data_IF_602969652092
#
_entry.id   IF_602969652092
#
_cell.length_a   1.000
_cell.length_b   1.000
_cell.length_c   1.000
_cell.angle_alpha   90.00
_cell.angle_beta   90.00
_cell.angle_gamma   90.00
#
_symmetry.space_group_name_H-M   'P 1'
#
loop_
_entity.id
_entity.type
_entity.pdbx_description
1 polymer ?
#
# COMPACT_ATOMS: atom_id res chain seq x y z
N UNK A 1 23.47 27.32 -12.70
CA UNK A 1 22.65 26.28 -12.03
C UNK A 1 23.21 25.63 -10.68
N UNK A 2 22.56 26.12 -9.45
CA UNK A 2 22.74 25.55 -8.12
C UNK A 2 22.07 23.98 -7.86
N UNK A 3 23.77 23.28 -7.64
CA UNK A 3 23.26 22.10 -7.51
C UNK A 3 22.54 21.53 -6.52
N UNK A 4 21.42 21.18 -6.06
CA UNK A 4 20.87 20.91 -5.30
C UNK A 4 21.42 19.44 -4.63
N UNK A 5 21.64 19.67 -3.18
CA UNK A 5 22.35 18.59 -2.37
C UNK A 5 21.13 17.84 -1.92
N UNK A 6 21.12 16.63 -2.52
CA UNK A 6 20.50 15.63 -2.22
C UNK A 6 20.92 15.83 -0.68
N UNK A 7 20.10 15.40 0.12
CA UNK A 7 20.09 14.86 1.78
C UNK A 7 19.70 13.37 1.72
N UNK A 8 21.37 12.78 1.32
CA UNK A 8 21.75 10.91 1.35
C UNK A 8 21.12 10.88 3.23
N UNK A 9 19.84 10.05 3.31
CA UNK A 9 19.95 9.58 4.98
C UNK A 9 20.95 8.32 5.11
N UNK A 10 20.91 8.69 6.25
CA UNK A 10 22.03 7.68 6.87
C UNK A 10 21.53 6.06 7.02
N UNK A 11 22.01 4.59 6.75
CA UNK A 11 21.15 3.82 6.90
C UNK A 11 20.17 3.25 7.94
N UNK A 12 20.38 3.95 9.43
CA UNK A 12 19.66 3.62 10.06
C UNK A 12 17.73 4.52 9.92
N UNK A 13 18.01 5.70 9.32
CA UNK A 13 16.87 6.23 8.92
C UNK A 13 16.75 5.58 7.80
N UNK A 14 16.94 5.10 6.72
CA UNK A 14 17.00 4.34 5.38
C UNK A 14 15.68 3.14 6.17
N UNK A 15 16.58 2.23 7.40
CA UNK A 15 15.14 1.27 8.06
C UNK A 15 14.08 1.75 8.73
N UNK A 16 14.30 2.91 9.35
CA UNK A 16 13.16 3.54 9.88
C UNK A 16 11.88 3.93 8.63
N UNK A 17 12.06 4.66 7.61
CA UNK A 17 11.41 4.84 6.79
C UNK A 17 10.62 3.45 6.33
N UNK A 18 11.71 2.44 6.30
CA UNK A 18 11.36 1.23 5.54
C UNK A 18 9.69 0.60 6.85
N UNK A 19 10.56 0.51 8.34
CA UNK A 19 9.76 0.03 8.90
C UNK A 19 8.38 0.49 9.15
N UNK A 20 8.59 2.16 9.28
CA UNK A 20 6.90 3.06 9.62
C UNK A 20 6.67 2.67 8.26
N UNK A 21 7.04 2.48 6.92
CA UNK A 21 6.29 2.67 5.68
C UNK A 21 5.78 1.72 5.44
N UNK A 22 5.92 0.14 6.06
CA UNK A 22 5.45 -1.25 5.94
C UNK A 22 3.93 -1.24 6.82
N UNK A 23 4.67 -0.17 8.37
CA UNK A 23 3.27 0.06 9.06
C UNK A 23 2.29 0.57 8.79
N UNK A 24 2.69 1.89 8.16
CA UNK A 24 2.05 2.91 7.27
C UNK A 24 1.19 2.27 5.91
N UNK A 25 1.46 1.12 5.13
CA UNK A 25 1.18 0.37 4.04
C UNK A 25 -0.10 -0.69 4.55
N UNK A 26 -0.05 -1.31 5.74
CA UNK A 26 -0.76 -1.98 6.65
C UNK A 26 -2.06 -1.24 7.23
N UNK A 27 -1.21 0.27 7.77
CA UNK A 27 -2.37 0.41 8.46
C UNK A 27 -3.56 1.39 7.05
N UNK A 28 -2.62 1.46 5.92
CA UNK A 28 -3.57 1.64 4.98
C UNK A 28 -4.73 0.89 4.50
N UNK A 29 -4.45 -0.30 4.47
CA UNK A 29 -4.84 -1.13 3.44
C UNK A 29 -6.27 -1.88 4.47
N UNK A 30 -5.82 -1.82 5.74
CA UNK A 30 -6.90 -2.33 7.14
C UNK A 30 -7.87 -1.16 7.02
N UNK A 31 -7.68 0.23 6.67
CA UNK A 31 -8.58 1.38 6.67
C UNK A 31 -9.16 1.14 5.88
N UNK A 32 -9.13 0.97 4.77
CA UNK A 32 -9.88 0.89 2.73
C UNK A 32 -10.96 -0.66 3.56
N UNK A 33 -10.63 -1.92 3.85
CA UNK A 33 -11.28 -2.72 4.11
C UNK A 33 -12.18 -2.37 5.53
N UNK A 34 -11.93 -1.79 6.43
CA UNK A 34 -12.73 -1.75 7.77
C UNK A 34 -13.44 -0.37 7.37
N UNK A 35 -13.32 0.31 6.82
CA UNK A 35 -14.02 1.67 6.62
C UNK A 35 -13.68 2.56 7.73
N UNK A 36 -12.83 2.38 8.56
CA UNK A 36 -12.77 3.08 9.88
C UNK A 36 -11.00 3.31 10.54
N UNK A 37 -10.31 4.19 10.57
CA UNK A 37 -9.27 3.70 11.95
C UNK A 37 -9.02 3.22 13.29
N UNK A 38 -10.29 3.47 13.66
CA UNK A 38 -10.77 2.87 15.43
C UNK A 38 -11.08 1.45 14.98
N UNK A 39 -11.81 1.02 14.12
CA UNK A 39 -11.88 -1.01 13.87
C UNK A 39 -10.91 -1.42 13.78
N UNK A 40 -10.32 -0.81 12.55
CA UNK A 40 -8.60 -1.23 12.19
C UNK A 40 -8.16 -1.04 13.89
N UNK A 41 -8.06 -0.13 14.46
CA UNK A 41 -6.74 -0.56 15.95
C UNK A 41 -7.64 -1.72 16.54
N UNK A 42 -8.58 -1.60 16.74
CA UNK A 42 -9.84 -3.26 17.60
C UNK A 42 -9.04 -4.07 16.75
N UNK A 43 -9.14 -4.10 15.74
CA UNK A 43 -8.99 -5.62 14.96
C UNK A 43 -7.43 -5.98 15.34
N UNK A 44 -6.24 -5.22 15.40
CA UNK A 44 -4.86 -5.24 16.09
C UNK A 44 -4.83 -5.91 17.30
N UNK A 45 -5.80 -5.00 18.15
CA UNK A 45 -5.97 -5.26 19.43
C UNK A 45 -6.28 -7.35 19.55
N UNK A 46 -7.28 -7.63 18.70
CA UNK A 46 -7.94 -9.05 18.82
C UNK A 46 -7.45 -9.71 18.28
N UNK A 47 -6.21 -9.68 17.47
CA UNK A 47 -5.77 -10.77 16.59
C UNK A 47 -4.31 -10.48 16.21
N UNK A 48 -3.30 -10.09 17.01
CA UNK A 48 -2.33 -9.39 16.81
C UNK A 48 -1.43 -10.44 16.17
N UNK A 49 -1.48 -11.94 16.27
CA UNK A 49 -0.65 -12.28 15.48
C UNK A 49 -1.22 -12.53 13.68
N UNK A 50 -2.30 -12.48 13.45
CA UNK A 50 -2.87 -12.58 12.11
C UNK A 50 -2.33 -11.13 11.53
N UNK A 51 -2.24 -9.71 12.00
CA UNK A 51 -1.76 -9.36 11.55
C UNK A 51 0.04 -8.84 11.30
N UNK A 52 0.49 -9.70 12.35
CA UNK A 52 2.38 -9.80 12.01
C UNK A 52 2.43 -10.90 10.56
N UNK A 53 1.29 -11.50 10.82
CA UNK A 53 1.39 -12.33 9.12
C UNK A 53 0.98 -11.87 7.68
N UNK A 54 0.51 -10.42 7.99
CA UNK A 54 -0.01 -9.90 7.15
C UNK A 54 0.90 -8.70 6.86
N UNK A 55 1.82 -8.49 7.88
CA UNK A 55 2.94 -7.91 7.64
C UNK A 55 4.07 -8.45 6.66
N UNK A 56 4.10 -9.60 6.95
CA UNK A 56 5.00 -10.57 6.30
C UNK A 56 5.15 -10.24 4.70
N UNK A 57 4.06 -10.57 4.04
CA UNK A 57 4.14 -10.20 2.73
C UNK A 57 4.56 -8.73 1.94
N UNK A 58 4.00 -7.62 2.63
CA UNK A 58 4.08 -6.17 2.73
C UNK A 58 5.93 -6.10 3.01
N UNK A 59 6.17 -6.65 3.88
CA UNK A 59 7.53 -6.10 4.04
C UNK A 59 8.45 -6.87 3.52
N UNK A 60 8.24 -8.25 2.66
CA UNK A 60 9.51 -8.81 1.27
C UNK A 60 9.22 -7.98 0.56
N UNK A 61 7.86 -7.56 -0.02
CA UNK A 61 7.63 -6.91 -0.96
C UNK A 61 8.46 -5.64 -0.99
N UNK A 62 8.38 -4.39 0.31
CA UNK A 62 9.00 -3.53 0.53
C UNK A 62 10.60 -3.60 0.26
N UNK A 63 11.51 -4.22 0.86
CA UNK A 63 12.36 -4.65 1.10
C UNK A 63 12.84 -5.18 -0.62
N UNK A 64 12.24 -6.12 -1.60
CA UNK A 64 12.65 -6.66 -2.73
C UNK A 64 12.28 -4.48 -3.43
N UNK A 65 11.44 -4.03 -3.56
CA UNK A 65 11.43 -3.06 -4.38
C UNK A 65 12.43 -2.16 -4.21
N UNK A 66 12.78 -1.89 -2.51
CA UNK A 66 14.04 -1.31 -2.01
C UNK A 66 15.23 -1.73 -2.70
N UNK A 67 15.58 -2.39 -2.77
CA UNK A 67 17.17 -3.69 -3.31
C UNK A 67 17.07 -2.79 -5.17
N UNK A 68 16.01 -3.02 -5.63
CA UNK A 68 15.48 -2.87 -7.23
C UNK A 68 16.05 -1.29 -6.97
N UNK A 69 15.24 -0.37 -6.46
CA UNK A 69 15.26 0.99 -7.01
C UNK A 69 16.07 1.62 -5.81
N UNK A 70 16.69 1.37 -5.22
CA UNK A 70 17.71 2.02 -3.77
C UNK A 70 16.94 2.98 -3.49
N UNK A 71 16.04 3.26 -3.26
CA UNK A 71 15.58 4.11 -2.49
C UNK A 71 14.09 3.60 -1.71
N UNK A 72 13.93 3.98 -0.39
CA UNK A 72 13.35 3.13 0.65
C UNK A 72 11.73 4.01 0.26
N UNK A 73 11.64 5.65 0.24
CA UNK A 73 10.41 5.98 0.07
C UNK A 73 9.48 5.85 -1.53
N UNK A 74 10.41 5.85 -2.37
CA UNK A 74 9.47 4.86 -3.69
C UNK A 74 9.14 3.01 -3.27
N UNK A 75 10.05 2.55 -2.60
CA UNK A 75 9.50 0.99 -1.99
C UNK A 75 8.49 1.10 -1.96
N UNK A 76 8.32 2.27 -0.19
CA UNK A 76 7.50 2.37 0.47
C UNK A 76 6.00 2.88 -0.23
N UNK A 77 6.22 3.52 -1.09
CA UNK A 77 5.37 4.49 -2.23
C UNK A 77 4.47 3.05 -2.88
N UNK A 78 5.41 2.61 -4.03
CA UNK A 78 4.62 1.43 -4.41
C UNK A 78 4.24 0.54 -3.77
N UNK A 79 4.96 -0.30 -2.45
CA UNK A 79 4.16 -1.12 -1.43
C UNK A 79 2.70 -0.75 -1.02
N UNK A 80 2.65 0.85 -0.65
CA UNK A 80 1.33 1.39 0.51
C UNK A 80 0.52 1.21 -1.45
N UNK A 81 0.75 1.51 -2.95
CA UNK A 81 0.22 1.65 -3.79
C UNK A 81 -0.80 0.45 -4.11
N UNK A 82 0.08 -1.13 -4.08
CA UNK A 82 -0.05 -2.14 -4.77
C UNK A 82 -0.99 -3.05 -3.82
N UNK A 83 -1.17 -2.69 -2.78
CA UNK A 83 -1.74 -3.37 -1.28
C UNK A 83 -3.21 -2.46 -1.38
N UNK A 84 -3.02 -0.98 -1.14
CA UNK A 84 -4.28 -0.60 -0.67
C UNK A 84 -4.99 -0.49 -2.14
N UNK A 85 -4.62 -0.63 -3.38
CA UNK A 85 -5.49 -0.84 -4.42
C UNK A 85 -6.08 -2.25 -4.60
N UNK A 86 -5.21 -3.68 -4.36
CA UNK A 86 -5.51 -4.66 -4.06
C UNK A 86 -7.16 -4.48 -2.56
N UNK A 87 -7.03 -3.89 -1.55
CA UNK A 87 -7.61 -3.63 -0.76
C UNK A 87 -8.86 -3.24 -1.05
N UNK A 88 -8.64 -1.44 -1.82
CA UNK A 88 -9.65 -1.35 -2.36
C UNK A 88 -10.65 -1.90 -3.08
N UNK A 89 -9.77 -2.77 -3.90
CA UNK A 89 -10.66 -3.78 -4.86
C UNK A 89 -11.53 -4.60 -4.31
N UNK A 90 -10.79 -5.54 -3.21
CA UNK A 90 -11.58 -5.92 -2.18
C UNK A 90 -12.73 -5.68 -1.43
N UNK A 91 -12.68 -4.15 -1.05
CA UNK A 91 -13.85 -3.44 -0.65
C UNK A 91 -15.09 -3.47 -1.58
N UNK A 92 -14.60 -2.86 -2.59
CA UNK A 92 -15.71 -2.58 -3.95
C UNK A 92 -16.71 -4.20 -4.18
N UNK A 93 -15.80 -4.84 -4.50
CA UNK A 93 -16.02 -6.26 -4.45
C UNK A 93 -17.05 -6.94 -3.23
N UNK A 94 -16.40 -6.67 -1.93
CA UNK A 94 -17.22 -6.75 -1.04
C UNK A 94 -18.96 -6.86 -0.98
N UNK A 95 -18.95 -5.12 -1.46
CA UNK A 95 -19.86 -4.13 -1.05
C UNK A 95 -21.01 -4.62 -2.29
N UNK A 96 -20.67 -4.99 -3.33
CA UNK A 96 -20.93 -5.81 -5.31
C UNK A 96 -21.65 -7.08 -4.89
N UNK A 97 -20.89 -7.68 -4.01
CA UNK A 97 -21.03 -9.45 -4.36
C UNK A 97 -21.08 -10.16 -3.17
N UNK A 98 -20.78 -9.42 -1.72
CA UNK A 98 -20.61 -10.17 -0.23
C UNK A 98 -19.63 -11.11 -0.52
N UNK A 99 -18.66 -10.88 -1.71
CA UNK A 99 -17.86 -12.00 -1.59
C UNK A 99 -16.38 -11.63 -1.40
N UNK A 100 -14.93 -11.73 -0.98
CA UNK A 100 -13.80 -11.37 -0.73
C UNK A 100 -13.04 -11.67 -2.00
N UNK A 101 -12.73 -10.67 -2.49
CA UNK A 101 -11.29 -10.83 -3.61
C UNK A 101 -10.39 -11.80 -3.52
N UNK A 102 -10.02 -12.32 -4.81
CA UNK A 102 -9.43 -13.82 -4.39
C UNK A 102 -9.01 -13.74 -6.36
N UNK A 103 -7.23 -14.56 -6.17
CA UNK A 103 -6.26 -14.54 -6.97
C UNK A 103 -7.36 -14.74 -8.33
N UNK A 104 -8.03 -15.83 -8.26
CA UNK A 104 -8.83 -16.26 -9.00
C UNK A 104 -9.39 -15.11 -10.23
N UNK A 105 -10.12 -14.40 -9.25
CA UNK A 105 -11.09 -13.37 -10.26
C UNK A 105 -9.95 -12.34 -11.17
N UNK A 106 -8.89 -12.63 -11.20
CA UNK A 106 -7.95 -12.04 -12.29
C UNK A 106 -8.10 -12.74 -13.34
N UNK A 107 -8.62 -14.00 -13.44
CA UNK A 107 -8.76 -14.59 -14.65
C UNK A 107 -9.99 -14.32 -15.12
N UNK A 108 -10.76 -13.94 -14.37
CA UNK A 108 -12.29 -13.89 -14.92
C UNK A 108 -12.05 -12.22 -14.94
N UNK A 109 -11.28 -11.53 -15.33
CA UNK A 109 -11.32 -9.89 -15.20
C UNK A 109 -12.29 -9.49 -16.47
N UNK A 110 -11.93 -10.55 -17.73
CA UNK A 110 -12.78 -10.22 -18.78
C UNK A 110 -14.07 -10.35 -19.27
N UNK A 111 -14.73 -11.87 -18.11
CA UNK A 111 -16.31 -11.57 -18.01
C UNK A 111 -16.85 -11.37 -16.84
N UNK A 112 -15.55 -10.78 -16.16
CA UNK A 112 -16.04 -10.10 -14.89
C UNK A 112 -16.26 -7.83 -15.20
N UNK A 113 -15.94 -7.79 -16.63
CA UNK A 113 -16.20 -6.57 -16.98
C UNK A 113 -17.32 -6.35 -17.77
N UNK A 114 -17.70 -7.40 -18.91
CA UNK A 114 -18.86 -7.50 -19.45
C UNK A 114 -20.39 -7.80 -18.22
N UNK A 115 -19.81 -8.18 -17.17
CA UNK A 115 -21.19 -7.92 -15.94
C UNK A 115 -21.11 -7.18 -15.42
N UNK A 116 -20.32 -5.99 -15.25
CA UNK A 116 -20.00 -4.92 -14.11
C UNK A 116 -20.78 -4.35 -14.75
N UNK A 117 -21.23 -3.73 -16.18
CA UNK A 117 -22.18 -2.90 -16.65
C UNK A 117 -23.76 -3.07 -16.34
N UNK A 118 -23.56 -4.43 -15.38
CA UNK A 118 -25.45 -5.09 -14.97
C UNK A 118 -24.83 -4.65 -13.42
N UNK A 119 -24.33 -4.26 -12.93
CA UNK A 119 -23.93 -4.10 -11.70
C UNK A 119 -23.58 -2.54 -11.38
N UNK A 120 -24.54 -1.76 -10.03
CA UNK A 120 -24.35 -0.34 -9.73
C UNK A 120 -23.10 -0.82 -8.52
N UNK A 121 -22.02 -0.35 -8.85
CA UNK A 121 -20.46 -0.64 -8.42
C UNK A 121 -20.66 0.47 -7.53
N UNK A 122 -20.48 1.08 -6.44
CA UNK A 122 -20.49 1.96 -5.80
C UNK A 122 -19.18 2.28 -5.52
N UNK A 123 -18.34 3.07 -5.94
CA UNK A 123 -17.00 3.74 -6.18
C UNK A 123 -16.56 4.37 -5.45
N UNK A 124 -16.19 4.17 -4.07
CA UNK A 124 -15.45 5.11 -3.02
C UNK A 124 -14.36 6.62 -3.68
N UNK A 125 -14.40 7.10 -3.91
CA UNK A 125 -13.95 8.01 -4.88
C UNK A 125 -13.12 9.00 -4.40
N UNK A 126 -13.47 9.07 -2.96
CA UNK A 126 -12.80 9.84 -1.88
C UNK A 126 -11.63 8.95 -0.92
N UNK A 127 -11.48 7.89 -1.20
CA UNK A 127 -10.79 6.56 -0.54
C UNK A 127 -9.78 6.94 -1.82
N UNK A 128 -9.82 6.19 -2.42
CA UNK A 128 -8.87 6.29 -4.04
C UNK A 128 -7.98 7.25 -4.07
N UNK A 129 -9.24 8.53 -3.90
CA UNK A 129 -7.67 9.78 -4.07
C UNK A 129 -7.27 10.21 -2.79
N UNK A 130 -7.25 9.72 -1.56
CA UNK A 130 -6.45 9.85 -0.76
C UNK A 130 -5.09 8.78 -0.81
N UNK A 131 -5.69 7.65 -1.20
CA UNK A 131 -4.69 6.45 -1.43
C UNK A 131 -3.39 7.36 -2.70
N UNK A 132 -3.63 7.49 -3.79
CA UNK A 132 -3.57 8.13 -4.56
C UNK A 132 -2.77 9.05 -3.97
N UNK A 133 -3.34 10.26 -3.97
CA UNK A 133 -2.20 11.61 -2.63
C UNK A 133 -1.24 10.94 -2.12
N UNK A 134 -1.57 10.10 -1.14
CA UNK A 134 -0.46 9.70 -0.48
C UNK A 134 0.89 9.02 -0.82
N UNK A 135 0.38 7.53 -1.76
CA UNK A 135 1.12 7.30 -2.44
C UNK A 135 2.44 8.55 -3.32
N UNK A 136 2.12 9.89 -4.03
CA UNK A 136 2.08 10.75 -4.61
C UNK A 136 3.28 11.46 -3.47
N UNK A 137 2.52 11.58 -2.30
CA UNK A 137 2.78 12.14 -1.53
C UNK A 137 4.43 11.44 -0.81
N UNK A 138 4.32 10.73 -0.98
CA UNK A 138 5.85 9.27 -0.39
C UNK A 138 6.83 9.20 -1.74
N UNK A 139 6.28 9.52 -2.95
CA UNK A 139 6.72 9.40 -3.99
C UNK A 139 7.81 10.64 -3.80
N UNK A 140 6.96 11.60 -3.77
CA UNK A 140 7.79 13.17 -3.90
C UNK A 140 8.73 13.47 -2.45
N UNK A 141 8.32 12.81 -1.43
CA UNK A 141 9.80 12.53 -0.62
C UNK A 141 10.85 12.20 -1.06
N UNK A 142 10.42 10.47 -1.71
CA UNK A 142 12.07 10.00 -2.77
C UNK A 142 12.45 10.79 -3.57
N UNK A 143 12.06 11.94 -4.09
CA UNK A 143 13.02 12.90 -4.79
C UNK A 143 13.67 13.95 -4.05
N UNK A 144 12.74 14.21 -2.80
CA UNK A 144 13.59 15.63 -1.98
C UNK A 144 14.97 14.32 -1.42
N UNK A 145 14.22 13.31 -0.36
CA UNK A 145 15.06 12.65 0.47
C UNK A 145 15.60 11.34 -0.35
N UNK A 146 16.86 11.33 -0.48
CA UNK A 146 17.64 10.32 -1.16
C UNK A 146 18.33 9.29 0.10
N UNK A 147 17.82 8.10 -0.06
CA UNK A 147 17.76 6.70 1.02
C UNK A 147 19.18 6.07 0.96
N UNK A 148 20.14 6.17 2.08
CA UNK A 148 21.48 5.52 1.36
C UNK A 148 20.78 4.25 0.75
N UNK A 149 21.65 3.90 -0.72
CA UNK A 149 21.54 2.44 -1.12
C UNK A 149 22.13 1.41 -0.25
N UNK A 150 21.51 0.24 -0.82
CA UNK A 150 22.32 -1.12 -0.22
C UNK A 150 23.38 -1.39 -0.93
N UNK A 151 24.62 -1.61 0.10
CA UNK A 151 25.68 -2.12 -0.30
C UNK A 151 25.26 -3.32 -0.74
N UNK A 152 25.43 -4.10 -1.76
CA UNK A 152 26.02 -5.49 -2.09
C UNK A 152 27.13 -5.78 -2.19
#
# INVERSE_FOLDING_TARGET
>A
MKKRKSHIMSPAGTALVLLLGILLAAMTTLALEQGSLLSTLESFRAEPVLFVLNLWPMAAMALLVYFLLGNAWYSVSFTTLVWGLLSYVNLVKVEARGDPFVPGDILLLTEGMEAAGNYQLDMHWGKLALLLGLCLLLAFMGIRLKSSRPRL
#
